data_IF_617368796652
#
_entry.id   IF_617368796652
#
_cell.length_a   1.000
_cell.length_b   1.000
_cell.length_c   1.000
_cell.angle_alpha   90.00
_cell.angle_beta   90.00
_cell.angle_gamma   90.00
#
_symmetry.space_group_name_H-M   'P 1'
#
loop_
_entity.id
_entity.type
_entity.pdbx_description
1 polymer ?
#
# COMPACT_ATOMS: atom_id res chain seq x y z
N UNK A 1 13.25 -2.73 28.97
CA UNK A 1 13.19 -2.30 27.17
C UNK A 1 11.92 -2.07 27.03
N UNK A 2 11.18 -1.31 26.39
CA UNK A 2 9.71 -1.54 25.49
C UNK A 2 10.07 -2.42 24.00
N UNK A 3 9.89 -3.33 24.16
CA UNK A 3 9.49 -4.03 22.30
C UNK A 3 9.26 -3.36 21.19
N UNK A 4 10.59 -3.07 20.51
CA UNK A 4 10.04 -2.59 19.24
C UNK A 4 8.96 -3.14 18.50
N UNK A 5 7.87 -2.14 18.10
CA UNK A 5 6.91 -3.05 17.33
C UNK A 5 7.14 -3.33 15.85
N UNK A 6 6.40 -3.83 15.04
CA UNK A 6 6.61 -4.69 13.75
C UNK A 6 6.02 -3.32 12.98
N UNK A 7 6.46 -4.04 11.75
CA UNK A 7 6.74 -3.38 10.23
C UNK A 7 5.58 -4.30 9.17
N UNK A 8 4.23 -3.78 9.14
CA UNK A 8 3.38 -4.88 8.27
C UNK A 8 3.88 -3.74 6.95
N UNK A 9 3.55 -4.82 6.13
CA UNK A 9 3.50 -4.17 4.70
C UNK A 9 2.91 -5.07 3.85
N UNK A 10 0.95 -4.17 3.09
CA UNK A 10 0.48 -5.07 2.27
C UNK A 10 0.01 -4.91 1.33
N UNK A 11 0.49 -5.32 0.23
CA UNK A 11 0.92 -5.10 -1.27
C UNK A 11 -0.78 -6.62 -1.84
N UNK A 12 -0.36 -6.12 -3.10
CA UNK A 12 -1.31 -6.93 -3.79
C UNK A 12 -1.73 -6.45 -5.09
N UNK A 13 -2.56 -7.11 -5.77
CA UNK A 13 -3.25 -6.73 -7.40
C UNK A 13 -3.68 -5.58 -7.07
N UNK A 14 -3.68 -4.06 -8.15
CA UNK A 14 -4.62 -3.41 -7.88
C UNK A 14 -5.85 -4.13 -8.15
N UNK A 15 -6.73 -3.48 -7.37
CA UNK A 15 -8.54 -3.33 -7.13
C UNK A 15 -8.72 -4.58 -6.21
N UNK A 16 -7.89 -5.48 -5.52
CA UNK A 16 -7.93 -6.91 -5.15
C UNK A 16 -8.74 -6.68 -3.86
N UNK A 17 -8.92 -5.54 -3.08
CA UNK A 17 -9.36 -5.16 -1.99
C UNK A 17 -8.52 -4.62 -0.55
N UNK A 18 -7.37 -4.66 -0.88
CA UNK A 18 -6.45 -4.32 0.42
C UNK A 18 -7.20 -3.37 1.08
N UNK A 19 -7.49 -2.24 0.54
CA UNK A 19 -7.84 -1.08 1.66
C UNK A 19 -9.27 -1.91 2.55
N UNK A 20 -10.07 -2.59 2.00
CA UNK A 20 -10.90 -3.18 3.18
C UNK A 20 -10.54 -3.94 4.05
N UNK A 21 -9.20 -4.87 3.66
CA UNK A 21 -8.70 -5.68 4.43
C UNK A 21 -8.28 -4.84 6.03
N UNK A 22 -7.27 -3.89 5.60
CA UNK A 22 -6.51 -2.80 6.40
C UNK A 22 -7.72 -2.30 7.23
N UNK A 23 -8.80 -1.68 6.72
CA UNK A 23 -9.46 -1.22 7.45
C UNK A 23 -9.97 -2.41 8.70
N UNK A 24 -10.33 -3.27 8.06
CA UNK A 24 -10.86 -4.49 9.13
C UNK A 24 -9.65 -4.69 10.06
N UNK A 25 -8.50 -4.81 10.16
CA UNK A 25 -7.29 -5.12 11.05
C UNK A 25 -7.33 -4.09 11.68
N UNK A 26 -7.02 -2.76 11.29
CA UNK A 26 -7.15 -1.58 12.02
C UNK A 26 -8.26 -1.53 13.41
N UNK A 27 -9.81 -1.46 12.42
CA UNK A 27 -10.95 -1.64 13.36
C UNK A 27 -11.09 -2.97 14.82
N UNK A 28 -10.83 -4.19 14.58
CA UNK A 28 -10.51 -5.28 15.19
C UNK A 28 -9.78 -5.38 16.12
N UNK A 29 -7.99 -5.39 15.37
CA UNK A 29 -7.05 -5.30 16.08
C UNK A 29 -5.94 -4.13 16.49
N UNK A 30 -6.55 -2.89 16.30
CA UNK A 30 -6.16 -1.88 16.82
C UNK A 30 -4.56 -1.44 16.49
N UNK A 31 -3.88 -1.79 15.06
CA UNK A 31 -3.12 -1.38 14.37
C UNK A 31 -3.10 -0.19 13.69
N UNK A 32 -1.44 0.71 13.70
CA UNK A 32 -2.02 1.63 13.04
C UNK A 32 -1.69 1.37 11.66
N UNK A 33 -1.64 2.72 11.01
CA UNK A 33 -2.02 2.59 9.57
C UNK A 33 -0.96 3.96 9.50
N UNK A 34 0.01 3.63 8.39
CA UNK A 34 0.72 4.97 7.83
C UNK A 34 0.06 5.08 7.03
N UNK A 35 -0.31 6.78 6.60
CA UNK A 35 -0.88 7.22 5.45
C UNK A 35 0.04 8.11 4.51
N UNK A 36 0.16 7.51 3.49
CA UNK A 36 0.88 7.80 2.39
C UNK A 36 1.21 8.93 1.64
N UNK A 37 2.13 9.84 1.45
CA UNK A 37 2.17 11.38 0.83
C UNK A 37 1.96 10.70 -0.83
N UNK A 38 1.01 11.74 -1.40
CA UNK A 38 0.64 11.73 -2.97
C UNK A 38 1.23 13.23 -3.48
N UNK A 39 1.51 13.20 -4.82
CA UNK A 39 1.16 15.05 -6.00
C UNK A 39 -0.26 14.49 -6.34
N UNK A 40 -0.56 13.39 -6.74
CA UNK A 40 -1.99 13.15 -7.20
C UNK A 40 -2.90 13.89 -6.79
N UNK A 41 -3.82 15.07 -7.19
CA UNK A 41 -4.99 15.55 -6.22
C UNK A 41 -5.93 14.88 -5.99
N UNK A 42 -6.33 15.37 -4.57
CA UNK A 42 -7.91 14.24 -3.92
C UNK A 42 -8.99 14.21 -4.60
N UNK A 43 -9.50 12.54 -5.02
CA UNK A 43 -10.89 12.53 -5.42
C UNK A 43 -11.80 13.02 -4.43
N UNK A 44 -13.00 13.35 -5.21
CA UNK A 44 -14.10 13.19 -4.17
C UNK A 44 -14.49 12.32 -3.18
N UNK A 45 -14.29 13.07 -2.00
CA UNK A 45 -14.65 12.96 -0.86
C UNK A 45 -12.96 12.02 0.30
N UNK A 46 -12.13 12.34 -0.83
CA UNK A 46 -10.66 12.28 -0.09
C UNK A 46 -10.50 13.82 0.49
N UNK A 47 -9.87 13.17 2.12
CA UNK A 47 -9.71 14.14 2.63
C UNK A 47 -7.65 14.46 3.01
N UNK A 48 -7.54 15.33 3.12
CA UNK A 48 -5.61 15.48 3.82
C UNK A 48 -5.40 14.64 4.72
N UNK A 49 -4.39 13.93 4.70
CA UNK A 49 -4.11 13.19 6.36
C UNK A 49 -5.10 12.13 6.97
N UNK A 50 -6.20 11.69 6.06
CA UNK A 50 -7.04 10.51 6.27
C UNK A 50 -6.68 9.53 5.26
N UNK A 51 -6.73 9.77 3.79
CA UNK A 51 -6.65 9.15 2.46
C UNK A 51 -5.41 8.78 2.52
N UNK A 52 -4.74 10.06 2.31
CA UNK A 52 -3.14 10.63 2.24
C UNK A 52 -2.84 12.04 2.59
N UNK A 53 -1.55 12.18 2.78
CA UNK A 53 -0.91 13.09 2.44
C UNK A 53 -0.54 14.05 1.14
N UNK A 54 -1.49 14.96 0.76
CA UNK A 54 -1.75 15.67 -0.46
C UNK A 54 -0.93 16.43 -0.32
N UNK A 55 0.34 16.75 -1.56
CA UNK A 55 1.58 17.41 -1.70
C UNK A 55 2.00 17.87 -2.79
N UNK A 56 2.59 19.00 -3.23
CA UNK A 56 2.92 20.05 -4.46
C UNK A 56 3.75 18.72 -4.23
N UNK A 57 3.90 19.33 -5.95
CA UNK A 57 5.45 18.23 -6.66
C UNK A 57 6.82 18.55 -5.81
N UNK A 58 6.86 19.63 -5.73
CA UNK A 58 7.98 20.32 -5.34
C UNK A 58 8.29 20.16 -3.77
N UNK A 59 7.11 20.23 -3.18
CA UNK A 59 7.03 19.64 -1.69
C UNK A 59 7.96 17.95 -1.11
N UNK A 60 7.26 17.41 -2.69
CA UNK A 60 7.09 15.89 -2.35
C UNK A 60 9.16 15.78 -3.07
N UNK A 61 9.41 16.12 -3.99
CA UNK A 61 10.84 15.84 -4.31
C UNK A 61 11.82 16.47 -3.43
N UNK A 62 11.17 18.04 -2.22
CA UNK A 62 12.16 18.17 -1.25
C UNK A 62 12.14 17.43 -0.13
N UNK A 63 11.31 16.64 0.06
CA UNK A 63 10.78 15.58 1.09
C UNK A 63 11.73 14.30 0.53
N UNK A 64 12.24 14.02 -1.03
CA UNK A 64 13.06 12.67 -1.28
C UNK A 64 14.60 13.38 -0.91
N UNK A 65 14.61 14.65 -1.24
CA UNK A 65 16.01 15.17 -1.15
C UNK A 65 16.70 14.99 0.54
N UNK A 66 16.11 15.63 1.26
CA UNK A 66 15.64 15.36 2.62
C UNK A 66 15.80 13.98 3.49
N UNK A 67 15.59 12.90 2.30
CA UNK A 67 15.40 11.67 2.93
C UNK A 67 13.74 11.91 3.62
N UNK A 68 12.97 12.37 3.51
CA UNK A 68 11.62 12.39 4.20
C UNK A 68 11.32 11.07 4.17
N UNK A 69 11.30 9.87 3.09
CA UNK A 69 10.32 9.01 2.96
C UNK A 69 11.59 7.89 3.44
N UNK A 70 10.59 6.54 3.76
CA UNK A 70 11.45 5.15 3.97
C UNK A 70 11.20 4.77 2.50
N UNK A 71 10.08 4.98 1.52
CA UNK A 71 10.19 4.49 0.22
C UNK A 71 9.21 5.60 -0.66
N UNK A 72 9.16 5.22 -1.55
CA UNK A 72 8.85 6.38 -2.37
C UNK A 72 8.75 5.42 -3.91
N UNK A 73 8.11 5.84 -4.71
CA UNK A 73 8.20 5.59 -6.19
C UNK A 73 7.10 6.99 -7.20
N UNK A 74 7.50 6.72 -8.24
CA UNK A 74 6.51 7.61 -9.54
C UNK A 74 5.72 6.45 -10.24
N UNK A 75 4.34 6.71 -10.26
CA UNK A 75 3.40 6.41 -10.80
C UNK A 75 3.07 6.87 -12.06
N UNK A 76 2.50 6.84 -12.99
CA UNK A 76 2.06 7.56 -14.36
C UNK A 76 2.87 9.14 -14.20
N UNK A 77 2.45 10.03 -13.56
CA UNK A 77 3.08 11.40 -13.45
C UNK A 77 2.94 11.61 -12.05
N UNK A 78 2.61 11.06 -10.89
CA UNK A 78 2.33 11.24 -9.69
C UNK A 78 3.36 10.50 -8.72
N UNK A 79 3.88 10.90 -7.47
CA UNK A 79 4.41 10.30 -6.57
C UNK A 79 3.80 10.07 -5.89
N UNK A 80 3.99 8.66 -5.33
CA UNK A 80 3.50 8.33 -3.36
C UNK A 80 4.82 7.61 -3.21
N UNK A 81 4.37 7.92 -1.53
CA UNK A 81 5.65 7.35 -0.46
C UNK A 81 5.10 7.30 0.75
N UNK A 82 6.36 6.64 1.26
CA UNK A 82 5.55 6.70 2.95
C UNK A 82 6.44 7.61 3.83
N UNK A 83 5.89 8.59 4.39
CA UNK A 83 6.57 9.25 5.93
C UNK A 83 7.69 8.56 6.37
N UNK A 84 8.76 8.79 6.60
CA UNK A 84 10.06 8.04 7.46
C UNK A 84 9.24 8.16 8.90
N UNK A 85 9.58 9.34 9.01
CA UNK A 85 8.97 10.23 10.75
C UNK A 85 8.00 9.29 11.84
N UNK A 86 6.98 9.26 10.94
CA UNK A 86 6.20 8.87 11.38
C UNK A 86 6.18 7.55 11.88
N UNK A 87 6.73 6.71 10.77
CA UNK A 87 6.79 4.98 10.98
C UNK A 87 7.60 4.68 11.99
N UNK A 88 8.53 5.83 11.64
CA UNK A 88 9.91 5.17 12.78
C UNK A 88 9.33 5.55 14.61
N UNK A 89 8.93 6.51 14.67
CA UNK A 89 8.33 7.05 15.63
C UNK A 89 6.95 6.21 16.70
N UNK A 90 6.52 5.36 15.68
CA UNK A 90 5.14 4.47 15.75
C UNK A 90 6.35 3.28 16.42
N UNK A 91 6.99 2.59 15.38
CA UNK A 91 8.03 1.14 15.63
C UNK A 91 8.88 1.78 16.95
N UNK A 92 9.20 2.84 17.33
CA UNK A 92 9.80 3.01 18.77
C UNK A 92 9.03 3.00 19.96
N UNK A 93 7.37 3.35 19.81
CA UNK A 93 6.45 3.47 20.25
C UNK A 93 5.73 2.15 21.09
N UNK A 94 6.67 1.23 20.32
CA UNK A 94 6.10 -0.42 20.64
C UNK A 94 4.61 -0.81 19.56
N UNK A 95 4.41 0.18 18.94
CA UNK A 95 3.36 0.15 18.06
C UNK A 95 3.62 -0.82 16.60
N UNK A 96 2.82 -1.59 16.34
CA UNK A 96 2.55 -2.75 15.12
C UNK A 96 1.85 -1.32 14.27
N UNK A 97 2.60 -1.38 12.71
CA UNK A 97 2.19 -0.12 11.84
C UNK A 97 2.32 -0.92 10.83
N UNK A 98 1.13 -0.75 10.38
CA UNK A 98 0.77 -1.57 8.44
C UNK A 98 1.09 0.27 7.27
N UNK A 99 1.93 -0.65 6.62
CA UNK A 99 1.66 0.03 5.08
C UNK A 99 1.21 -0.55 3.81
N UNK A 100 0.21 0.59 3.24
CA UNK A 100 -0.47 -0.16 2.05
C UNK A 100 0.05 0.26 0.87
N UNK A 101 0.88 -0.74 0.39
CA UNK A 101 1.71 -0.19 -0.68
C UNK A 101 1.66 -0.46 -1.67
N UNK A 102 2.18 -0.43 -3.23
CA UNK A 102 2.44 -1.36 -4.45
C UNK A 102 3.44 -2.00 -4.05
N UNK A 103 4.06 -3.23 -4.83
CA UNK A 103 4.97 -3.64 -5.11
C UNK A 103 6.09 -3.59 -4.98
N UNK A 104 6.28 -2.63 -6.00
CA UNK A 104 8.00 -2.03 -6.15
C UNK A 104 8.12 -1.25 -4.56
N UNK A 105 7.28 -0.82 -4.05
CA UNK A 105 7.74 -0.14 -2.59
C UNK A 105 8.12 -1.41 -1.34
N UNK A 106 7.30 -2.47 -1.17
CA UNK A 106 7.53 -3.41 -0.50
C UNK A 106 8.49 -3.87 -0.60
N UNK A 107 9.32 -4.27 -1.56
CA UNK A 107 11.06 -4.48 -1.91
C UNK A 107 11.66 -4.00 -1.58
N UNK A 108 11.93 -2.49 -1.46
CA UNK A 108 12.70 -1.11 -0.76
C UNK A 108 12.09 -1.45 0.61
N UNK A 109 10.96 -1.58 1.06
CA UNK A 109 11.05 -1.57 2.48
C UNK A 109 11.86 -2.90 2.74
N UNK A 110 11.74 -4.37 2.66
CA UNK A 110 12.45 -5.28 2.92
C UNK A 110 13.75 -5.00 2.92
N UNK A 111 14.39 -4.82 1.74
CA UNK A 111 15.97 -4.46 1.80
C UNK A 111 16.29 -3.55 3.04
N UNK A 112 15.78 -2.21 3.45
CA UNK A 112 16.04 -1.65 4.86
C UNK A 112 15.46 -2.01 5.90
N UNK A 113 14.54 -2.62 6.00
CA UNK A 113 14.00 -3.53 7.14
C UNK A 113 13.97 -4.94 7.15
N UNK A 114 14.80 -5.60 7.26
CA UNK A 114 14.83 -7.15 6.75
C UNK A 114 14.06 -7.67 7.42
N UNK A 115 13.61 -7.23 9.09
CA UNK A 115 12.07 -7.85 9.77
C UNK A 115 10.78 -7.59 9.38
N UNK A 116 10.68 -6.77 8.29
CA UNK A 116 9.58 -6.44 7.92
C UNK A 116 8.56 -7.71 7.13
N UNK A 117 7.93 -7.48 7.97
CA UNK A 117 6.63 -8.51 7.74
C UNK A 117 5.73 -8.37 6.11
N UNK A 118 6.26 -9.22 5.14
CA UNK A 118 5.65 -8.73 3.81
C UNK A 118 4.04 -9.72 3.47
N UNK A 119 2.92 -9.02 3.27
CA UNK A 119 1.80 -9.73 2.77
C UNK A 119 1.50 -9.27 1.90
N UNK A 120 1.06 -10.17 1.14
CA UNK A 120 0.96 -10.36 -0.71
C UNK A 120 -0.92 -10.47 -0.55
N UNK A 121 -1.54 -9.29 -1.06
CA UNK A 121 -3.16 -9.68 -1.03
C UNK A 121 -3.38 -10.46 -2.57
N UNK A 122 -4.09 -11.64 -2.95
CA UNK A 122 -4.47 -12.18 -3.79
C UNK A 122 -5.75 -11.66 -4.41
N UNK A 123 -6.51 -11.96 -5.56
CA UNK A 123 -7.65 -12.60 -5.56
C UNK A 123 -7.63 -13.99 -5.91
N UNK A 124 -9.08 -14.75 -5.79
CA UNK A 124 -9.16 -15.84 -6.01
C UNK A 124 -8.53 -16.70 -7.36
N UNK A 125 -8.79 -15.59 -8.20
CA UNK A 125 -8.79 -15.79 -9.82
C UNK A 125 -8.41 -14.79 -10.37
N UNK A 126 -7.94 -14.55 -12.04
CA UNK A 126 -8.27 -13.05 -12.76
C UNK A 126 -9.34 -12.66 -13.42
N UNK A 127 -10.56 -13.41 -13.22
CA UNK A 127 -11.78 -13.34 -13.59
C UNK A 127 -12.25 -12.66 -12.40
N UNK A 128 -12.14 -13.34 -11.15
CA UNK A 128 -12.48 -12.50 -9.77
C UNK A 128 -12.08 -11.06 -10.02
N UNK A 129 -10.78 -10.80 -10.29
CA UNK A 129 -9.91 -9.36 -10.13
C UNK A 129 -10.36 -8.60 -11.11
N UNK A 130 -10.72 -8.81 -12.47
CA UNK A 130 -11.49 -8.46 -13.53
C UNK A 130 -12.93 -8.10 -12.97
N UNK A 131 -13.40 -8.80 -12.64
CA UNK A 131 -15.29 -8.55 -12.43
C UNK A 131 -15.14 -7.46 -11.04
N UNK A 132 -14.17 -7.39 -10.17
CA UNK A 132 -14.12 -6.47 -9.39
C UNK A 132 -13.23 -4.99 -9.75
N UNK A 133 -12.42 -5.17 -10.51
CA UNK A 133 -12.61 -3.68 -11.59
C UNK A 133 -13.23 -3.48 -12.03
N UNK A 134 -14.28 -4.10 -13.01
CA UNK A 134 -15.27 -3.80 -13.21
C UNK A 134 -16.89 -3.47 -12.97
N UNK A 135 -16.55 -3.90 -11.89
CA UNK A 135 -17.65 -3.32 -10.84
C UNK A 135 -17.50 -2.18 -9.82
N UNK A 136 -16.42 -1.60 -10.12
CA UNK A 136 -16.21 -0.05 -9.02
C UNK A 136 -16.79 0.79 -10.04
N UNK A 137 -17.27 0.91 -11.68
CA UNK A 137 -18.13 1.54 -12.28
C UNK A 137 -17.28 2.67 -12.94
N UNK A 138 -15.96 3.63 -12.42
CA UNK A 138 -15.07 4.43 -12.51
C UNK A 138 -14.14 4.26 -14.06
N UNK A 139 -14.19 2.93 -14.47
CA UNK A 139 -12.82 2.78 -14.92
C UNK A 139 -13.19 2.28 -16.62
N UNK A 140 -13.05 2.63 -17.62
CA UNK A 140 -13.29 2.10 -19.09
C UNK A 140 -12.32 0.84 -19.15
N UNK A 141 -12.51 -0.19 -20.55
CA UNK A 141 -12.21 -1.29 -20.33
C UNK A 141 -10.90 -1.26 -20.98
N UNK A 142 -9.88 -0.53 -21.56
CA UNK A 142 -8.70 -0.06 -21.59
C UNK A 142 -7.75 0.34 -20.59
N UNK A 143 -8.63 0.84 -19.08
CA UNK A 143 -7.65 0.90 -18.20
C UNK A 143 -7.54 -0.25 -17.58
N UNK A 144 -8.83 -1.20 -17.06
CA UNK A 144 -8.88 -2.66 -16.84
C UNK A 144 -7.89 -3.27 -17.15
N UNK A 145 -7.93 -3.79 -18.82
CA UNK A 145 -6.63 -4.59 -19.29
C UNK A 145 -5.02 -4.04 -18.86
N UNK A 146 -5.19 -2.80 -18.31
CA UNK A 146 -3.95 -2.45 -17.96
C UNK A 146 -3.68 -2.53 -16.88
N UNK A 147 -4.70 -2.55 -15.96
CA UNK A 147 -4.27 -2.88 -14.88
C UNK A 147 -3.84 -4.02 -14.42
N UNK A 148 -5.06 -5.37 -15.19
CA UNK A 148 -4.60 -6.79 -15.77
C UNK A 148 -3.68 -7.25 -15.84
N UNK A 149 -2.89 -6.13 -16.90
CA UNK A 149 -1.30 -6.73 -17.12
C UNK A 149 -0.28 -6.42 -16.07
N UNK A 150 -0.62 -5.45 -15.55
CA UNK A 150 -0.01 -4.87 -14.36
C UNK A 150 0.10 -6.16 -13.13
N UNK A 151 -1.08 -6.83 -12.76
CA UNK A 151 -1.44 -7.48 -12.07
C UNK A 151 -0.49 -8.90 -12.72
N UNK A 152 -0.41 -9.34 -13.62
CA UNK A 152 0.55 -10.46 -14.30
C UNK A 152 2.06 -10.07 -14.03
N UNK A 153 2.55 -9.37 -14.62
CA UNK A 153 4.05 -8.92 -13.33
C UNK A 153 4.23 -8.41 -12.03
N UNK A 154 3.42 -8.07 -11.81
CA UNK A 154 3.53 -7.99 -10.09
C UNK A 154 3.53 -9.69 -9.40
N UNK A 155 2.64 -10.55 -10.46
CA UNK A 155 2.33 -11.88 -9.96
C UNK A 155 3.93 -12.74 -9.32
N UNK A 156 4.95 -12.08 -10.13
CA UNK A 156 6.23 -12.67 -10.51
C UNK A 156 6.57 -12.81 -9.05
N UNK A 157 6.44 -11.66 -8.34
CA UNK A 157 7.37 -11.13 -6.91
C UNK A 157 6.30 -11.63 -5.92
N UNK A 158 5.16 -12.53 -5.99
CA UNK A 158 4.63 -12.71 -4.82
C UNK A 158 5.60 -14.16 -4.25
N UNK A 159 6.41 -14.56 -4.49
CA UNK A 159 7.39 -15.34 -3.90
C UNK A 159 8.33 -14.44 -3.08
N UNK A 160 8.32 -13.76 -3.21
CA UNK A 160 9.51 -12.98 -2.51
C UNK A 160 8.44 -12.06 -0.99
N UNK A 161 7.28 -12.28 -0.90
CA UNK A 161 6.50 -12.36 0.33
C UNK A 161 6.27 -13.40 1.52
N UNK A 162 6.57 -13.23 2.51
CA UNK A 162 5.99 -13.95 3.40
C UNK A 162 5.04 -14.36 3.76
N UNK A 163 3.77 -13.71 3.06
CA UNK A 163 2.55 -14.50 2.86
C UNK A 163 1.93 -14.04 1.94
N UNK A 164 0.97 -15.14 1.43
CA UNK A 164 0.16 -14.57 0.34
C UNK A 164 -1.15 -15.10 0.80
N UNK A 165 -1.63 -13.92 0.87
CA UNK A 165 -3.53 -13.96 1.64
C UNK A 165 -4.34 -13.98 0.26
N UNK A 166 -5.44 -15.03 -0.19
CA UNK A 166 -6.73 -15.06 -0.99
C UNK A 166 -7.52 -14.30 -0.20
N UNK A 167 -7.87 -12.95 -0.89
CA UNK A 167 -9.26 -12.33 -0.79
C UNK A 167 -10.49 -12.85 -1.27
N UNK A 168 -10.89 -13.78 -0.76
CA UNK A 168 -12.20 -14.45 -1.37
C UNK A 168 -13.12 -13.59 -0.28
N UNK A 169 -13.41 -14.47 0.28
CA UNK A 169 -14.47 -13.58 1.58
C UNK A 169 -13.79 -12.84 2.74
N UNK A 170 -14.21 -11.79 3.18
CA UNK A 170 -13.65 -11.20 3.82
C UNK A 170 -13.66 -11.62 5.38
N UNK A 171 -14.61 -12.49 5.70
CA UNK A 171 -15.18 -12.90 6.93
C UNK A 171 -14.31 -14.51 7.27
N UNK A 172 -13.59 -14.81 5.58
CA UNK A 172 -13.01 -16.02 6.28
C UNK A 172 -11.60 -15.61 5.98
#
# INVERSE_FOLDING_TARGET
>A
MKNKGSLIVISGFSGVGKGTVVKRLISQYGYDLSISATTRSPRDGEENGREYFFMSRSEFENLIDYGGFIEWTQYVENYYGTPKKYVEQSLNEGKNIILEIEVMGAMKIKEQYPDALLIFIAAPSISSLKARLAGRGTENEATIVKRLKKATEEASDMDKYDYIVVNDDLDK
#
